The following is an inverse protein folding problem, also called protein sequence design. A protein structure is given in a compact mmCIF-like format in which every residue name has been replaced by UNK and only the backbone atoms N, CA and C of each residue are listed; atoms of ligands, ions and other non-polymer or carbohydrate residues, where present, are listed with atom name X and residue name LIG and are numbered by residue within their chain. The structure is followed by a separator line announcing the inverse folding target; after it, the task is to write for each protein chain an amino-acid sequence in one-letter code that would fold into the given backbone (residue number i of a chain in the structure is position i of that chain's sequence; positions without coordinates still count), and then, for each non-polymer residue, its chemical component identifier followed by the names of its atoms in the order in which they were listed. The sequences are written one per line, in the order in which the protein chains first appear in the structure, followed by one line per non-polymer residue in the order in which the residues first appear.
data_IF_282788055034
#
_entry.id   IF_282788055034
#
_cell.length_a   1.000
_cell.length_b   1.000
_cell.length_c   1.000
_cell.angle_alpha   90.00
_cell.angle_beta   90.00
_cell.angle_gamma   90.00
#
_symmetry.space_group_name_H-M   'P 1'
#
loop_
_entity.id
_entity.type
_entity.pdbx_description
1 polymer ?
#
# COMPACT_ATOMS: atom_id res chain seq x y z
N UNK A 1 -17.38 3.88 23.34
CA UNK A 1 -15.91 3.95 23.23
C UNK A 1 -15.21 5.30 24.24
N UNK A 2 -15.07 4.79 25.96
CA UNK A 2 -14.83 5.37 26.62
C UNK A 2 -13.21 4.73 27.28
N UNK A 3 -12.58 3.75 26.73
CA UNK A 3 -11.23 3.32 27.68
C UNK A 3 -10.56 3.32 26.43
N UNK A 4 -10.39 3.67 25.06
CA UNK A 4 -9.13 3.80 23.73
C UNK A 4 -8.45 4.61 23.52
N UNK A 5 -8.46 5.71 24.56
CA UNK A 5 -7.38 6.56 24.99
C UNK A 5 -6.26 6.57 25.87
N UNK A 6 -6.77 4.97 26.55
CA UNK A 6 -5.47 4.77 27.97
C UNK A 6 -5.06 3.45 27.05
N UNK A 7 -5.56 2.70 26.48
CA UNK A 7 -5.60 1.11 26.06
C UNK A 7 -3.74 1.46 24.99
N UNK A 8 -2.67 0.44 25.87
CA UNK A 8 -1.85 0.71 24.89
C UNK A 8 -1.88 -0.22 23.81
N UNK A 9 -1.38 0.47 22.36
CA UNK A 9 -1.18 -0.31 21.10
C UNK A 9 -0.58 -1.33 21.46
N UNK A 10 -1.03 -2.54 20.68
CA UNK A 10 -0.28 -3.81 20.35
C UNK A 10 1.04 -4.05 20.25
N UNK A 11 1.78 -4.22 21.20
CA UNK A 11 3.74 -4.28 20.80
C UNK A 11 4.35 -3.10 21.31
N UNK A 12 3.40 -2.12 21.52
CA UNK A 12 4.06 -1.15 22.39
C UNK A 12 3.33 -0.86 23.56
N UNK A 13 3.70 0.16 24.58
CA UNK A 13 3.57 0.42 25.50
C UNK A 13 3.14 1.71 26.41
N UNK A 14 3.99 2.79 25.17
CA UNK A 14 4.21 3.93 25.25
C UNK A 14 3.23 5.00 24.19
N UNK A 15 2.58 4.07 23.24
CA UNK A 15 1.70 4.47 22.61
C UNK A 15 0.03 4.20 22.22
N UNK A 16 -0.48 5.31 22.56
CA UNK A 16 -2.26 5.07 23.03
C UNK A 16 -2.52 4.08 21.41
N UNK A 17 -3.71 3.41 21.76
CA UNK A 17 -4.17 1.93 20.27
C UNK A 17 -4.80 2.95 19.57
N UNK A 18 -5.36 4.17 19.58
CA UNK A 18 -5.68 4.92 18.32
C UNK A 18 -4.10 5.93 18.11
N UNK A 19 -3.38 6.12 18.83
CA UNK A 19 -2.84 7.09 17.34
C UNK A 19 -1.94 5.92 16.76
N UNK A 20 -1.82 4.80 17.37
CA UNK A 20 -0.99 3.85 16.90
C UNK A 20 -2.02 3.42 15.50
N UNK A 21 -3.48 3.20 15.38
CA UNK A 21 -4.61 2.66 14.61
C UNK A 21 -4.30 3.98 13.54
N UNK A 22 -4.30 5.40 13.71
CA UNK A 22 -4.22 6.63 12.76
C UNK A 22 -3.02 6.33 12.08
N UNK A 23 -1.68 6.03 12.66
CA UNK A 23 -1.12 5.82 12.27
C UNK A 23 -0.40 4.87 10.73
N UNK A 24 -1.13 3.62 11.59
CA UNK A 24 -0.87 2.72 10.61
C UNK A 24 -2.18 2.48 9.44
N UNK A 25 -3.25 3.40 9.53
CA UNK A 25 -4.53 4.06 8.04
C UNK A 25 -3.20 4.72 7.24
N UNK A 26 -2.13 5.43 7.19
CA UNK A 26 -1.75 6.56 6.72
C UNK A 26 -1.08 5.43 6.27
N UNK A 27 -0.11 3.99 6.49
CA UNK A 27 0.34 3.23 5.81
C UNK A 27 -0.42 2.50 4.34
N UNK A 28 -1.67 1.76 5.03
CA UNK A 28 -2.93 1.09 4.44
C UNK A 28 -2.82 2.19 3.15
N UNK A 29 -3.34 3.44 3.80
CA UNK A 29 -3.84 4.07 2.64
C UNK A 29 -2.45 4.02 1.49
N UNK A 30 -1.26 4.56 1.98
CA UNK A 30 -0.13 4.79 0.85
C UNK A 30 0.07 3.83 0.10
N UNK A 31 0.20 2.50 0.87
CA UNK A 31 -0.32 1.20 0.06
C UNK A 31 -0.91 1.04 -0.62
N UNK A 32 -2.56 1.17 -0.46
CA UNK A 32 -3.48 1.50 -1.40
C UNK A 32 -3.31 2.03 -3.14
N UNK A 33 -2.73 3.43 -2.54
CA UNK A 33 -2.76 4.67 -3.62
C UNK A 33 -1.74 4.32 -4.98
N UNK A 34 -0.36 3.40 -3.98
CA UNK A 34 0.66 2.85 -5.02
C UNK A 34 -0.16 1.83 -6.21
N UNK A 35 -1.09 1.01 -5.54
CA UNK A 35 -1.66 -0.47 -6.49
C UNK A 35 -2.85 0.37 -7.22
N UNK A 36 -3.55 1.95 -6.75
CA UNK A 36 -4.33 2.19 -7.90
C UNK A 36 -3.68 2.77 -8.29
N UNK A 37 -2.64 3.53 -8.35
CA UNK A 37 -1.98 4.58 -9.20
C UNK A 37 -1.35 3.24 -10.70
N UNK A 38 -1.10 2.24 -9.96
CA UNK A 38 -0.34 1.28 -11.65
C UNK A 38 -1.72 0.86 -12.20
N UNK A 39 -3.15 0.83 -11.81
CA UNK A 39 -4.30 0.01 -11.98
C UNK A 39 -4.80 1.60 -13.24
N UNK A 40 -4.58 2.63 -13.04
CA UNK A 40 -5.27 3.82 -13.00
C UNK A 40 -5.49 4.30 -14.73
N UNK A 41 -4.79 3.41 -15.75
CA UNK A 41 -4.41 4.01 -16.66
C UNK A 41 -5.92 3.35 -17.33
N UNK A 42 -6.50 2.44 -16.99
CA UNK A 42 -7.47 1.54 -17.95
C UNK A 42 -8.90 1.28 -17.15
N UNK A 43 -8.78 1.48 -15.52
CA UNK A 43 -9.60 1.60 -14.57
C UNK A 43 -10.69 2.36 -14.65
N UNK A 44 -11.94 1.86 -14.48
CA UNK A 44 -13.22 2.20 -14.19
C UNK A 44 -13.57 2.66 -12.63
N UNK A 45 -13.64 3.88 -12.58
CA UNK A 45 -13.92 4.58 -10.87
C UNK A 45 -14.29 3.65 -9.74
N UNK A 46 -15.30 3.08 -10.21
CA UNK A 46 -16.39 1.80 -9.44
C UNK A 46 -15.42 1.01 -9.05
N UNK A 47 -14.88 -0.14 -9.80
CA UNK A 47 -14.59 -1.52 -10.16
C UNK A 47 -13.00 -0.88 -9.12
N UNK A 48 -12.43 0.32 -9.52
CA UNK A 48 -10.96 0.39 -8.62
C UNK A 48 -11.61 0.60 -7.47
N UNK A 49 -12.51 1.55 -6.56
CA UNK A 49 -12.81 1.55 -5.55
C UNK A 49 -12.93 0.35 -4.90
N UNK A 50 -13.98 -0.75 -5.54
CA UNK A 50 -14.30 -1.68 -5.17
C UNK A 50 -13.07 -2.64 -4.71
N UNK A 51 -12.23 -2.99 -5.92
CA UNK A 51 -11.05 -3.48 -5.70
C UNK A 51 -10.28 -2.98 -4.68
N UNK A 52 -9.70 -1.79 -4.37
CA UNK A 52 -8.96 -1.35 -3.41
C UNK A 52 -9.36 -1.58 -2.40
N UNK A 53 -10.66 -1.46 -1.96
CA UNK A 53 -11.50 -2.10 -0.77
C UNK A 53 -11.05 -3.27 -0.60
N UNK A 54 -11.28 -4.13 -1.25
CA UNK A 54 -10.90 -5.64 -1.46
C UNK A 54 -9.77 -6.04 -0.96
N UNK A 55 -8.68 -5.20 -1.93
CA UNK A 55 -7.38 -5.57 -1.69
C UNK A 55 -6.88 -5.07 -0.51
N UNK A 56 -7.03 -3.90 -0.11
CA UNK A 56 -6.86 -3.64 1.31
C UNK A 56 -7.04 -4.21 2.64
N UNK A 57 -8.32 -4.96 2.33
CA UNK A 57 -9.08 -5.87 3.88
C UNK A 57 -8.13 -7.20 3.56
N UNK A 58 -7.86 -7.94 2.25
CA UNK A 58 -7.65 -9.43 2.06
C UNK A 58 -6.15 -9.63 2.12
N UNK A 59 -5.22 -8.69 1.24
CA UNK A 59 -4.25 -8.44 1.07
C UNK A 59 -3.19 -7.79 1.55
N UNK A 60 -3.48 -6.46 2.41
CA UNK A 60 -3.03 -5.47 2.97
C UNK A 60 -2.68 -5.71 4.60
N UNK A 61 -4.05 -6.06 4.71
CA UNK A 61 -4.26 -6.32 6.44
C UNK A 61 -3.35 -7.82 6.87
N UNK A 62 -3.92 -8.89 6.09
CA UNK A 62 -3.05 -10.06 6.13
C UNK A 62 -1.35 -10.07 6.78
N UNK A 63 -0.72 -9.76 5.24
CA UNK A 63 0.10 -9.06 5.31
C UNK A 63 1.24 -7.91 6.01
N UNK A 64 0.29 -7.34 6.47
CA UNK A 64 0.83 -6.17 7.98
C UNK A 64 0.63 -7.47 8.92
N UNK A 65 -0.19 -8.23 9.23
CA UNK A 65 -0.31 -8.73 10.13
C UNK A 65 0.73 -9.92 10.38
N UNK A 66 1.22 -10.43 9.10
CA UNK A 66 2.16 -11.38 9.39
C UNK A 66 3.65 -11.05 10.00
N UNK A 67 3.76 -9.78 9.34
CA UNK A 67 4.77 -8.96 9.48
C UNK A 67 4.81 -8.19 10.63
N UNK A 68 4.44 -7.35 10.97
CA UNK A 68 4.40 -6.30 12.51
C UNK A 68 3.52 -7.06 13.47
N UNK A 69 2.62 -7.82 13.05
CA UNK A 69 2.05 -8.38 14.67
C UNK A 69 2.97 -9.28 15.37
N UNK A 70 2.80 -9.64 16.81
CA UNK A 70 4.09 -9.73 17.92
C UNK A 70 2.90 -11.07 17.16
N UNK A 71 2.57 -11.94 16.64
CA UNK A 71 1.77 -12.78 16.85
C UNK A 71 1.90 -13.35 15.00
N UNK A 72 2.78 -12.71 14.38
CA UNK A 72 2.77 -12.89 12.75
C UNK A 72 3.73 -13.72 13.08
N UNK A 73 3.76 -14.99 11.94
CA UNK A 73 4.80 -15.68 11.35
C UNK A 73 5.79 -15.66 10.76
N UNK A 74 5.71 -14.33 10.06
CA UNK A 74 7.36 -13.39 10.09
C UNK A 74 8.21 -12.71 10.92
N UNK A 75 7.28 -12.47 11.38
CA UNK A 75 8.03 -11.57 12.85
C UNK A 75 8.10 -12.64 13.62
N UNK A 76 7.71 -13.47 14.46
CA UNK A 76 8.59 -14.54 14.70
C UNK A 76 9.55 -15.53 14.52
N UNK A 77 9.95 -15.84 12.98
CA UNK A 77 10.48 -15.87 12.41
C UNK A 77 12.02 -15.38 12.42
N UNK A 78 11.91 -13.74 12.95
CA UNK A 78 12.91 -12.53 12.93
C UNK A 78 12.90 -12.05 11.82
N UNK A 79 11.97 -12.17 10.57
CA UNK A 79 11.76 -11.24 9.55
C UNK A 79 12.43 -9.39 10.01
N UNK A 80 13.02 -8.60 9.93
CA UNK A 80 13.40 -7.40 10.14
C UNK A 80 12.78 -6.36 9.00
N UNK A 81 11.63 -6.06 9.23
CA UNK A 81 11.10 -4.98 8.60
C UNK A 81 9.84 -3.70 9.33
N UNK A 82 10.92 -2.53 9.14
CA UNK A 82 10.56 -1.97 9.99
C UNK A 82 9.75 -0.48 9.42
N UNK A 83 9.40 -0.14 8.17
CA UNK A 83 9.10 0.63 7.36
C UNK A 83 7.88 0.15 6.92
N UNK A 84 7.93 -1.02 6.05
CA UNK A 84 7.03 -1.63 5.52
C UNK A 84 7.10 -1.90 3.97
N UNK A 85 8.57 -2.37 4.13
CA UNK A 85 9.14 -2.38 2.53
C UNK A 85 8.24 -3.89 1.85
N UNK A 86 7.90 -5.02 2.95
CA UNK A 86 7.63 -6.02 2.15
C UNK A 86 5.67 -5.42 2.21
N UNK A 87 4.74 -5.14 3.22
CA UNK A 87 3.15 -4.99 3.34
C UNK A 87 3.38 -3.61 2.40
N UNK A 88 3.97 -2.87 2.31
CA UNK A 88 3.72 -1.86 1.31
C UNK A 88 4.22 -2.15 -0.30
N UNK A 89 5.48 -2.23 -0.39
CA UNK A 89 6.16 -1.77 -0.99
C UNK A 89 6.03 -3.36 -2.07
N UNK A 90 6.82 -4.03 -1.54
CA UNK A 90 6.57 -5.48 -1.92
C UNK A 90 5.32 -5.65 -2.70
N UNK A 91 4.36 -6.02 -1.73
CA UNK A 91 3.19 -6.25 -1.74
C UNK A 91 2.06 -5.19 -3.22
N UNK A 92 2.53 -3.93 -2.96
CA UNK A 92 1.86 -3.35 -3.72
C UNK A 92 2.46 -3.25 -5.04
N UNK A 93 4.13 -3.96 -5.57
CA UNK A 93 4.49 -3.99 -6.51
C UNK A 93 4.49 -4.94 -7.11
N UNK A 94 4.32 -5.95 -6.60
CA UNK A 94 3.93 -7.53 -7.35
C UNK A 94 2.32 -7.40 -7.60
N UNK A 95 1.37 -7.28 -6.44
CA UNK A 95 0.45 -6.75 -7.47
C UNK A 95 0.12 -5.76 -8.79
N UNK A 96 0.90 -4.86 -9.01
CA UNK A 96 1.03 -3.97 -9.84
C UNK A 96 1.27 -5.20 -11.06
N UNK A 97 2.97 -5.68 -10.58
CA UNK A 97 2.90 -6.54 -11.72
C UNK A 97 1.79 -7.44 -12.34
N UNK A 98 1.17 -8.28 -11.23
CA UNK A 98 0.35 -9.48 -11.44
C UNK A 98 -0.80 -8.68 -12.65
N UNK A 99 -1.39 -7.05 -12.24
CA UNK A 99 -2.07 -6.68 -13.05
C UNK A 99 -1.91 -6.16 -14.31
N UNK A 100 -0.45 -5.89 -14.17
CA UNK A 100 0.37 -5.77 -15.86
C UNK A 100 0.44 -7.14 -16.59
N UNK A 101 0.52 -8.56 -16.26
CA UNK A 101 0.63 -9.32 -16.86
C UNK A 101 -0.66 -10.12 -17.44
N UNK A 102 -2.00 -9.75 -16.51
CA UNK A 102 -3.24 -9.91 -16.73
C UNK A 102 -3.53 -9.35 -17.94
N UNK A 103 -3.64 -8.40 -17.85
CA UNK A 103 -4.10 -7.41 -18.60
C UNK A 103 -2.98 -6.78 -19.85
N UNK A 104 -2.28 -7.32 -19.98
CA UNK A 104 -0.90 -7.43 -21.20
C UNK A 104 -0.49 -6.19 -21.48
N UNK A 105 0.69 -5.85 -21.90
CA UNK A 105 1.29 -4.78 -22.43
C UNK A 105 0.48 -3.84 -23.55
N UNK A 106 0.88 -2.27 -23.61
CA UNK A 106 0.37 -1.74 -24.77
C UNK A 106 0.98 -1.80 -25.59
N UNK A 107 0.31 -1.59 -27.21
CA UNK A 107 0.81 -1.99 -28.41
C UNK A 107 1.60 -0.49 -28.67
N UNK A 108 0.79 0.53 -27.95
CA UNK A 108 1.79 2.13 -27.95
C UNK A 108 3.54 2.41 -27.68
N UNK A 109 3.80 1.16 -26.37
CA UNK A 109 5.17 1.03 -26.37
C UNK A 109 6.39 1.09 -27.30
N UNK A 110 5.34 0.77 -28.35
CA UNK A 110 6.51 0.37 -29.39
C UNK A 110 7.43 1.90 -29.87
N UNK A 111 6.31 2.96 -30.06
CA UNK A 111 6.31 4.65 -30.09
C UNK A 111 7.70 4.82 -28.88
N UNK A 112 8.45 5.04 -29.31
CA UNK A 112 9.23 6.06 -27.78
C UNK A 112 9.39 7.55 -27.41
N UNK A 113 8.26 7.99 -28.27
CA UNK A 113 7.79 9.43 -28.30
C UNK A 113 6.32 9.33 -27.19
N UNK A 114 6.17 8.05 -26.33
CA UNK A 114 4.94 8.18 -25.42
C UNK A 114 5.38 8.04 -24.05
N UNK A 115 6.52 7.99 -24.02
CA UNK A 115 7.33 7.56 -22.67
C UNK A 115 7.66 9.56 -21.93
N UNK A 116 7.18 10.37 -22.79
CA UNK A 116 7.25 11.62 -21.94
C UNK A 116 6.28 11.47 -20.98
N UNK A 117 6.62 12.77 -19.75
CA UNK A 117 6.08 12.64 -18.60
C UNK A 117 4.70 14.04 -18.81
N UNK A 118 3.36 13.26 -18.72
CA UNK A 118 2.28 14.30 -18.66
C UNK A 118 2.33 15.48 -18.31
N UNK A 119 3.07 16.05 -17.06
CA UNK A 119 3.36 17.18 -16.64
C UNK A 119 4.60 16.38 -15.50
N UNK A 120 5.77 17.46 -16.03
CA UNK A 120 7.17 17.24 -14.91
C UNK A 120 6.57 17.76 -13.47
N UNK A 121 6.13 19.06 -13.61
CA UNK A 121 5.74 19.71 -12.47
C UNK A 121 5.18 18.70 -11.06
N UNK A 122 4.05 18.00 -11.76
CA UNK A 122 3.08 17.03 -10.90
C UNK A 122 4.23 15.98 -10.46
N UNK A 123 4.94 15.55 -11.20
CA UNK A 123 6.16 14.59 -10.74
C UNK A 123 6.71 15.09 -9.70
N UNK A 124 7.40 16.17 -9.83
CA UNK A 124 8.31 16.55 -8.78
C UNK A 124 7.56 17.55 -7.55
N UNK A 125 6.44 17.71 -8.01
CA UNK A 125 5.24 18.14 -6.52
C UNK A 125 5.44 16.33 -5.80
N UNK A 126 4.96 15.78 -6.76
CA UNK A 126 4.68 14.02 -5.98
C UNK A 126 5.94 13.85 -5.30
N UNK A 127 7.06 13.10 -5.97
CA UNK A 127 8.08 13.33 -5.49
C UNK A 127 8.94 14.20 -4.37
N UNK A 128 8.29 15.05 -4.01
CA UNK A 128 9.06 16.02 -2.53
C UNK A 128 7.78 15.62 -1.72
N UNK A 129 6.91 15.61 -2.16
CA UNK A 129 5.40 15.57 -1.27
C UNK A 129 4.82 13.68 -0.44
N UNK A 130 6.08 12.98 -1.03
CA UNK A 130 6.31 11.08 -0.44
C UNK A 130 7.47 11.04 -0.07
#
# INVERSE_FOLDING_TARGET
MKNILNEAAIGTTTIPAIAFCLFQLMFAAAATTIVIGAVSDRSRMWPTITFAFIWCTLFYNFISYWIWSPNGWAHVLGSLDHAGGVPIHISAGTSALAYSLVFGTRQTLTNAQQNKPHNINNLFIGTVLT
#
